data_IF_179947034619
#
_entry.id   IF_179947034619
#
_cell.length_a   1.000
_cell.length_b   1.000
_cell.length_c   1.000
_cell.angle_alpha   90.00
_cell.angle_beta   90.00
_cell.angle_gamma   90.00
#
_symmetry.space_group_name_H-M   'P 1'
#
loop_
_entity.id
_entity.type
_entity.pdbx_description
1 polymer ?
#
# COMPACT_ATOMS: atom_id res chain seq x y z
N UNK A 1 -5.93 5.88 -19.03
CA UNK A 1 -7.06 6.52 -19.44
C UNK A 1 -7.68 7.01 -20.55
N UNK A 2 -7.96 7.17 -21.72
CA UNK A 2 -8.13 7.59 -22.97
C UNK A 2 -9.48 8.12 -22.72
N UNK A 3 -9.60 9.84 -23.50
CA UNK A 3 -10.63 10.48 -23.03
C UNK A 3 -11.41 10.69 -24.77
N UNK A 4 -11.20 10.16 -25.83
CA UNK A 4 -10.60 9.87 -26.77
C UNK A 4 -10.10 8.54 -27.69
N UNK A 5 -10.09 8.73 -28.84
CA UNK A 5 -9.35 7.92 -30.02
C UNK A 5 -7.95 8.53 -29.82
N UNK A 6 -7.18 7.39 -29.72
CA UNK A 6 -5.97 7.33 -29.01
C UNK A 6 -5.11 8.99 -28.50
N UNK A 7 -6.09 9.69 -27.77
CA UNK A 7 -5.99 11.01 -27.11
C UNK A 7 -6.22 10.23 -25.65
N UNK A 8 -5.10 10.14 -24.88
CA UNK A 8 -4.45 9.48 -23.45
C UNK A 8 -5.67 11.40 -22.18
N UNK A 9 -6.35 11.01 -21.50
CA UNK A 9 -6.48 11.45 -20.18
C UNK A 9 -5.30 12.11 -19.65
N UNK A 10 -5.27 13.47 -18.78
CA UNK A 10 -4.63 14.19 -18.13
C UNK A 10 -5.05 14.23 -16.87
N UNK A 11 -4.99 14.04 -15.87
CA UNK A 11 -5.86 14.38 -14.63
C UNK A 11 -5.06 14.51 -13.44
N UNK A 12 -4.29 15.49 -13.11
CA UNK A 12 -3.18 15.39 -12.32
C UNK A 12 -3.53 16.01 -10.75
N UNK A 13 -5.07 16.03 -10.52
CA UNK A 13 -5.81 16.53 -9.65
C UNK A 13 -6.75 15.47 -9.46
N UNK A 14 -6.75 14.32 -9.64
CA UNK A 14 -7.36 13.02 -9.51
C UNK A 14 -6.81 11.87 -9.58
N UNK A 15 -6.86 11.13 -8.55
CA UNK A 15 -6.42 9.37 -8.30
C UNK A 15 -6.76 8.96 -9.74
N UNK A 16 -5.90 7.74 -10.04
CA UNK A 16 -6.46 7.22 -11.68
C UNK A 16 -7.71 6.02 -11.16
N UNK A 17 -8.28 5.80 -11.97
CA UNK A 17 -9.74 5.03 -11.88
C UNK A 17 -9.19 3.46 -11.09
N UNK A 18 -8.07 3.24 -12.23
CA UNK A 18 -7.07 1.93 -11.42
C UNK A 18 -5.64 2.01 -11.51
N UNK A 19 -4.86 1.74 -10.62
CA UNK A 19 -3.54 1.04 -10.37
C UNK A 19 -3.48 0.10 -10.27
N UNK A 20 -1.59 -0.48 -10.77
CA UNK A 20 -0.88 -1.57 -10.36
C UNK A 20 0.49 -0.78 -9.79
N UNK A 21 0.93 -0.84 -8.49
CA UNK A 21 2.02 -0.64 -7.99
C UNK A 21 2.56 -1.87 -7.50
N UNK A 22 4.24 -1.69 -7.57
CA UNK A 22 4.92 -2.68 -7.15
C UNK A 22 5.92 -2.13 -6.23
N UNK A 23 5.66 -2.77 -4.96
CA UNK A 23 7.03 -2.21 -4.21
C UNK A 23 7.87 -3.62 -3.49
N UNK A 24 9.02 -3.21 -3.80
CA UNK A 24 9.83 -4.03 -3.12
C UNK A 24 10.70 -3.83 -1.94
N UNK A 25 10.53 -4.72 -0.82
CA UNK A 25 11.21 -4.34 0.22
C UNK A 25 11.97 -5.39 0.83
N UNK A 26 13.50 -4.90 1.05
CA UNK A 26 14.64 -5.86 1.29
C UNK A 26 14.30 -6.76 2.28
N UNK A 27 15.08 -7.63 2.07
CA UNK A 27 15.03 -8.91 3.33
C UNK A 27 15.25 -8.35 4.56
N UNK A 28 14.79 -9.06 5.41
CA UNK A 28 15.34 -9.19 6.69
C UNK A 28 15.28 -10.23 7.60
N UNK A 29 15.55 -9.82 8.91
CA UNK A 29 15.65 -11.43 9.73
C UNK A 29 14.22 -11.98 9.97
N UNK A 30 13.09 -11.42 9.47
CA UNK A 30 11.79 -12.10 9.64
C UNK A 30 11.78 -12.84 8.12
N UNK A 31 12.52 -12.45 7.06
CA UNK A 31 12.07 -12.94 5.86
C UNK A 31 13.20 -13.67 5.05
N UNK A 32 12.83 -14.86 4.01
CA UNK A 32 14.40 -15.57 3.70
C UNK A 32 14.84 -14.59 2.41
N UNK A 33 13.82 -14.05 1.90
CA UNK A 33 14.47 -12.84 0.54
C UNK A 33 13.78 -11.70 1.05
N UNK A 34 13.76 -10.64 -0.16
CA UNK A 34 12.84 -9.64 -0.64
C UNK A 34 11.80 -9.93 -0.91
N UNK A 35 10.69 -9.08 -0.33
CA UNK A 35 9.48 -9.41 -0.42
C UNK A 35 8.71 -7.80 -1.22
N UNK A 36 8.27 -8.46 -2.23
CA UNK A 36 7.36 -8.10 -3.33
C UNK A 36 6.04 -7.90 -2.74
N UNK A 37 5.39 -6.56 -3.07
CA UNK A 37 4.13 -5.95 -2.61
C UNK A 37 3.69 -5.75 -3.84
N UNK A 38 2.40 -5.78 -4.11
CA UNK A 38 1.79 -6.24 -5.79
C UNK A 38 0.80 -4.93 -4.42
N UNK A 39 0.21 -3.68 -5.10
CA UNK A 39 -0.70 -3.34 -4.55
C UNK A 39 -1.64 -2.91 -5.91
N UNK A 40 -2.86 -3.60 -5.93
CA UNK A 40 -3.82 -3.43 -6.81
C UNK A 40 -5.56 -2.73 -6.91
N UNK A 41 -5.90 -2.02 -7.33
CA UNK A 41 -6.82 -0.94 -7.47
C UNK A 41 -7.70 -0.52 -8.71
N UNK A 42 -8.96 -0.77 -8.38
CA UNK A 42 -9.72 -0.37 -9.34
C UNK A 42 -10.12 -1.57 -10.33
N UNK A 43 -10.51 -2.95 -9.78
CA UNK A 43 -11.02 -4.05 -10.27
C UNK A 43 -9.71 -4.96 -11.17
N UNK A 44 -8.49 -4.12 -10.85
CA UNK A 44 -7.19 -5.00 -10.77
C UNK A 44 -6.95 -5.67 -9.86
N UNK A 45 -6.42 -7.44 -10.00
CA UNK A 45 -6.67 -8.49 -9.16
C UNK A 45 -5.16 -9.46 -9.42
N UNK A 46 -4.78 -9.74 -9.25
CA UNK A 46 -3.80 -10.90 -9.10
C UNK A 46 -4.25 -12.39 -10.04
N UNK A 47 -3.89 -12.92 -10.39
CA UNK A 47 -4.09 -13.99 -10.95
C UNK A 47 -4.81 -15.06 -10.04
N UNK A 48 -5.86 -15.66 -9.90
CA UNK A 48 -6.64 -16.41 -9.13
C UNK A 48 -5.98 -17.61 -8.72
N UNK A 49 -5.98 -18.28 -7.15
CA UNK A 49 -5.05 -18.71 -7.26
C UNK A 49 -5.47 -19.95 -7.06
N UNK A 50 -4.39 -21.18 -8.07
CA UNK A 50 -4.97 -22.75 -8.74
C UNK A 50 -5.39 -23.27 -7.09
N UNK A 51 -4.77 -23.26 -5.74
CA UNK A 51 -5.80 -23.86 -4.81
C UNK A 51 -7.07 -23.50 -3.97
N UNK A 52 -7.56 -22.44 -5.42
CA UNK A 52 -8.92 -21.78 -4.64
C UNK A 52 -10.13 -22.54 -5.99
N UNK A 53 -10.73 -23.00 -5.25
CA UNK A 53 -12.07 -24.00 -5.56
C UNK A 53 -12.85 -23.26 -6.36
N UNK A 54 -13.17 -24.03 -7.55
CA UNK A 54 -14.16 -22.77 -8.89
C UNK A 54 -15.09 -22.18 -8.21
N UNK A 55 -16.01 -22.61 -7.25
CA UNK A 55 -16.29 -21.74 -6.73
C UNK A 55 -16.44 -21.28 -5.24
N UNK A 56 -15.26 -21.12 -4.58
CA UNK A 56 -15.21 -19.79 -3.71
C UNK A 56 -14.35 -18.95 -3.91
N UNK A 57 -14.82 -18.04 -3.01
CA UNK A 57 -14.88 -16.70 -2.99
C UNK A 57 -13.21 -15.98 -3.22
N UNK A 58 -12.96 -15.15 -3.74
CA UNK A 58 -11.63 -14.81 -3.58
C UNK A 58 -11.65 -13.37 -3.02
N UNK A 59 -10.62 -13.43 -1.23
CA UNK A 59 -11.24 -12.56 -0.46
C UNK A 59 -12.54 -12.74 -0.05
N UNK A 60 -13.05 -10.88 0.02
CA UNK A 60 -14.54 -10.79 0.35
C UNK A 60 -15.12 -10.37 -0.90
N UNK A 61 -14.88 -10.94 -2.26
CA UNK A 61 -15.24 -10.63 -3.24
C UNK A 61 -15.40 -9.34 -3.44
N UNK A 62 -14.69 -8.12 -3.19
CA UNK A 62 -14.50 -6.81 -3.57
C UNK A 62 -12.63 -6.72 -3.45
N UNK A 63 -12.51 -7.07 -2.34
CA UNK A 63 -10.98 -6.95 -1.74
C UNK A 63 -10.28 -8.01 -1.23
N UNK A 64 -9.44 -8.24 -0.77
CA UNK A 64 -8.42 -9.08 -0.01
C UNK A 64 -6.74 -8.94 -0.02
N UNK A 65 -6.13 -9.94 0.47
CA UNK A 65 -5.01 -10.05 0.48
C UNK A 65 -4.56 -11.31 0.28
N UNK A 66 -3.68 -11.57 -0.78
CA UNK A 66 -3.31 -12.86 -1.12
C UNK A 66 -1.50 -12.79 -0.96
N UNK A 67 -1.47 -13.76 0.22
CA UNK A 67 0.20 -14.00 0.58
C UNK A 67 0.76 -15.59 -0.26
N UNK A 68 1.91 -15.33 -0.71
CA UNK A 68 2.70 -16.33 -1.81
C UNK A 68 3.72 -17.01 -0.32
N UNK A 69 3.08 -18.31 0.04
CA UNK A 69 4.53 -18.54 0.79
C UNK A 69 5.00 -19.88 -0.11
N UNK A 70 6.49 -20.38 0.74
CA UNK A 70 7.28 -21.30 0.40
C UNK A 70 6.37 -22.56 0.83
N UNK A 71 5.03 -22.87 1.99
CA UNK A 71 4.44 -24.17 2.21
C UNK A 71 3.21 -23.64 1.69
N UNK A 72 2.76 -23.19 0.13
CA UNK A 72 1.42 -22.64 0.15
C UNK A 72 0.82 -21.16 0.07
N UNK A 73 -0.28 -20.69 -0.44
CA UNK A 73 -0.98 -19.63 -0.35
C UNK A 73 -1.81 -19.08 1.11
N UNK A 74 -1.66 -18.16 1.14
CA UNK A 74 -2.92 -17.81 2.23
C UNK A 74 -3.55 -16.28 1.67
N UNK A 75 -4.89 -16.24 2.31
CA UNK A 75 -5.29 -15.39 1.64
C UNK A 75 -6.52 -14.44 2.87
N UNK A 76 -6.61 -13.42 2.91
CA UNK A 76 -7.59 -12.69 3.87
C UNK A 76 -8.20 -11.59 3.24
N UNK A 77 -9.44 -11.33 3.59
CA UNK A 77 -10.83 -10.27 3.05
C UNK A 77 -10.02 -9.21 4.01
N UNK A 78 -10.64 -8.11 3.50
CA UNK A 78 -10.47 -6.69 3.77
C UNK A 78 -9.70 -6.54 5.18
N UNK A 79 -9.23 -5.79 5.08
CA UNK A 79 -8.22 -5.31 6.74
C UNK A 79 -7.63 -6.64 7.27
N UNK A 80 -7.30 -7.87 6.67
CA UNK A 80 -7.00 -9.09 7.37
C UNK A 80 -8.28 -9.62 8.01
N UNK A 81 -9.17 -9.50 8.34
CA UNK A 81 -10.12 -10.66 8.40
C UNK A 81 -10.30 -11.49 7.85
N UNK A 82 -10.87 -12.51 8.26
CA UNK A 82 -10.98 -14.15 7.81
C UNK A 82 -9.66 -14.63 7.33
N UNK A 83 -8.71 -14.77 7.90
CA UNK A 83 -7.54 -15.08 7.25
C UNK A 83 -7.55 -16.83 6.87
N UNK A 84 -7.23 -17.11 5.95
CA UNK A 84 -7.73 -18.70 5.63
C UNK A 84 -6.37 -19.09 4.39
N UNK A 85 -6.11 -20.58 5.06
CA UNK A 85 -4.95 -21.18 3.80
C UNK A 85 -5.73 -21.88 2.82
N UNK A 86 -4.58 -21.87 1.96
CA UNK A 86 -5.24 -22.40 0.47
C UNK A 86 -4.69 -23.66 0.44
N UNK A 87 -5.24 -24.86 -0.29
CA UNK A 87 -6.78 -24.98 -0.08
C UNK A 87 -7.53 -24.72 1.11
N UNK A 88 -8.77 -24.49 0.91
CA UNK A 88 -9.79 -24.00 2.41
C UNK A 88 -9.75 -25.04 3.36
N UNK A 89 -9.44 -26.26 2.85
CA UNK A 89 -9.53 -27.68 3.84
C UNK A 89 -8.57 -27.63 4.89
N UNK A 90 -7.50 -26.85 4.53
CA UNK A 90 -6.17 -26.39 5.72
C UNK A 90 -6.07 -25.76 6.38
N UNK A 91 -7.49 -25.41 6.58
CA UNK A 91 -8.32 -24.07 7.78
C UNK A 91 -8.32 -24.99 8.85
N UNK A 92 -8.56 -26.61 8.59
CA UNK A 92 -8.42 -27.40 9.56
C UNK A 92 -7.17 -27.57 10.82
N UNK A 93 -6.12 -27.36 9.52
CA UNK A 93 -4.35 -27.19 10.64
C UNK A 93 -4.69 -26.05 11.45
N UNK A 94 -4.93 -25.12 11.28
CA UNK A 94 -4.49 -23.40 11.44
C UNK A 94 -4.82 -23.87 13.40
N UNK A 95 -3.85 -23.67 14.03
CA UNK A 95 -3.77 -23.34 15.42
C UNK A 95 -2.89 -22.48 15.79
N UNK A 96 -2.86 -21.04 15.94
CA UNK A 96 -2.07 -19.83 15.96
C UNK A 96 -2.69 -19.75 17.73
N UNK A 97 -2.03 -19.30 18.50
CA UNK A 97 -1.97 -18.60 20.11
C UNK A 97 -2.26 -17.39 19.77
N UNK A 98 -3.15 -16.53 20.33
CA UNK A 98 -3.15 -15.37 20.75
C UNK A 98 -2.15 -14.07 21.48
N UNK A 99 -1.40 -13.86 20.45
CA UNK A 99 -0.22 -12.93 21.34
C UNK A 99 0.16 -11.61 21.20
N UNK A 100 -1.30 -11.27 20.86
CA UNK A 100 -1.19 -9.91 20.87
C UNK A 100 -2.70 -8.99 21.60
N UNK A 101 -2.62 -8.05 21.89
CA UNK A 101 -4.09 -7.57 22.70
C UNK A 101 -4.97 -7.16 22.00
N UNK A 102 -6.27 -7.40 21.62
CA UNK A 102 -6.99 -7.07 21.03
C UNK A 102 -7.73 -6.04 21.39
N UNK A 103 -8.08 -5.02 20.53
CA UNK A 103 -8.98 -4.12 20.69
C UNK A 103 -10.56 -4.28 21.11
N UNK A 104 -11.09 -3.88 22.53
CA UNK A 104 -12.75 -4.60 22.64
C UNK A 104 -13.09 -3.69 21.55
N UNK A 105 -14.21 -4.56 21.15
CA UNK A 105 -15.02 -4.36 19.78
C UNK A 105 -14.50 -4.36 18.06
N UNK A 106 -12.87 -4.26 18.15
CA UNK A 106 -12.28 -4.54 17.27
C UNK A 106 -12.38 -3.29 16.27
N UNK A 107 -12.49 -3.62 14.96
CA UNK A 107 -12.33 -2.17 14.23
C UNK A 107 -13.58 -1.35 14.53
N UNK A 108 -14.16 -1.54 15.37
CA UNK A 108 -15.35 -0.67 15.96
C UNK A 108 -15.10 -0.20 17.32
N UNK A 109 -14.03 -0.47 17.37
CA UNK A 109 -13.67 0.11 19.39
C UNK A 109 -12.30 0.92 19.59
N UNK A 110 -11.60 0.84 18.21
CA UNK A 110 -10.34 1.52 18.00
C UNK A 110 -10.65 3.07 18.80
N UNK A 111 -11.24 3.90 18.28
CA UNK A 111 -11.61 4.79 19.17
C UNK A 111 -11.80 5.02 20.32
N UNK A 112 -12.55 4.56 21.41
CA UNK A 112 -12.49 3.95 22.47
C UNK A 112 -11.16 3.23 23.04
N UNK A 113 -10.54 2.51 22.38
CA UNK A 113 -9.25 2.39 22.82
C UNK A 113 -8.25 4.12 23.00
N UNK A 114 -8.44 4.84 21.74
CA UNK A 114 -7.65 6.12 21.92
C UNK A 114 -7.92 6.89 23.01
N UNK A 115 -9.66 7.10 23.11
CA UNK A 115 -9.79 8.11 24.47
C UNK A 115 -8.97 7.45 25.73
N UNK A 116 -9.43 6.09 26.17
CA UNK A 116 -9.17 5.71 27.35
C UNK A 116 -7.48 5.94 27.42
N UNK A 117 -6.45 5.66 26.36
CA UNK A 117 -5.14 6.13 26.16
C UNK A 117 -4.61 7.50 26.58
N UNK A 118 -6.00 8.39 26.09
CA UNK A 118 -5.89 9.79 26.12
C UNK A 118 -5.77 10.23 27.67
N UNK A 119 -7.11 9.38 28.93
CA UNK A 119 -7.62 9.45 29.68
C UNK A 119 -6.19 9.06 30.70
N UNK A 120 -5.43 8.20 30.22
CA UNK A 120 -4.66 7.57 30.99
C UNK A 120 -3.55 8.26 31.44
N UNK A 121 -3.22 8.82 29.82
CA UNK A 121 -1.89 9.71 29.87
C UNK A 121 -0.73 9.45 29.00
N UNK A 122 0.20 10.16 28.49
CA UNK A 122 0.90 9.64 27.69
C UNK A 122 2.27 8.93 28.07
N UNK A 123 1.69 7.42 27.09
CA UNK A 123 3.11 6.69 27.46
C UNK A 123 2.58 5.69 28.62
N UNK A 124 0.95 5.65 29.50
CA UNK A 124 0.86 5.12 30.12
C UNK A 124 0.07 3.64 29.95
N UNK A 125 -0.69 4.04 28.65
CA UNK A 125 -1.53 3.05 28.00
C UNK A 125 -0.66 2.93 26.67
N UNK A 126 -0.98 1.38 25.88
CA UNK A 126 -0.80 0.67 24.37
C UNK A 126 -1.77 1.02 23.52
N UNK A 127 -1.72 1.54 22.56
CA UNK A 127 -2.40 1.99 21.34
C UNK A 127 -1.94 0.68 20.11
N UNK A 128 -3.10 0.18 19.47
CA UNK A 128 -3.03 -0.60 18.61
C UNK A 128 -2.20 -0.17 17.15
N UNK A 129 -2.04 0.94 17.37
CA UNK A 129 -1.20 1.81 16.05
C UNK A 129 -0.72 2.88 16.41
N UNK A 130 0.64 2.68 17.12
CA UNK A 130 1.59 3.69 17.37
C UNK A 130 2.31 4.54 16.33
N UNK A 131 2.73 5.41 16.54
CA UNK A 131 3.59 6.15 15.44
C UNK A 131 4.28 5.35 14.90
N UNK A 132 5.64 4.52 16.02
CA UNK A 132 6.97 4.04 15.37
C UNK A 132 6.16 3.11 14.11
N UNK A 133 5.03 2.64 14.36
CA UNK A 133 4.25 1.88 13.30
C UNK A 133 3.79 2.42 12.48
N UNK A 134 2.89 3.57 12.55
CA UNK A 134 1.98 3.95 12.09
C UNK A 134 2.82 4.75 10.42
N UNK A 135 3.94 5.28 11.34
CA UNK A 135 4.65 6.22 10.11
C UNK A 135 5.12 5.37 9.21
N UNK A 136 5.95 5.01 9.60
CA UNK A 136 6.53 3.88 8.33
C UNK A 136 5.72 3.43 7.26
N UNK A 137 4.53 2.49 7.79
CA UNK A 137 3.65 2.09 6.93
C UNK A 137 2.83 3.20 6.51
N UNK A 138 2.80 4.59 6.90
CA UNK A 138 2.22 5.63 6.14
C UNK A 138 3.07 5.68 5.18
N UNK A 139 4.33 6.38 4.94
CA UNK A 139 5.37 6.11 4.27
C UNK A 139 5.66 4.97 3.39
N UNK A 140 5.79 4.12 3.69
CA UNK A 140 5.67 2.68 2.78
C UNK A 140 4.16 2.82 1.65
N UNK A 141 3.31 3.41 2.15
CA UNK A 141 1.88 3.36 1.25
C UNK A 141 2.21 4.66 0.40
N UNK A 142 2.25 5.96 1.16
CA UNK A 142 2.65 7.05 0.06
C UNK A 142 4.15 6.94 -0.99
N UNK A 143 4.51 5.60 -0.71
CA UNK A 143 5.85 5.73 -2.06
C UNK A 143 5.12 5.08 -3.37
N UNK A 144 4.00 4.17 -2.87
CA UNK A 144 3.08 3.75 -4.11
C UNK A 144 2.31 5.18 -4.72
N UNK A 145 1.71 5.93 -4.20
CA UNK A 145 1.20 6.80 -4.43
C UNK A 145 2.48 7.52 -5.64
N UNK A 146 3.63 7.66 -5.14
CA UNK A 146 4.99 8.64 -5.64
C UNK A 146 4.99 7.90 -6.90
N UNK A 147 4.87 7.11 -6.95
CA UNK A 147 5.05 6.32 -8.38
C UNK A 147 4.15 6.46 -9.35
N UNK A 148 3.17 6.28 -8.75
CA UNK A 148 1.48 6.87 -9.95
C UNK A 148 2.13 7.95 -10.61
N UNK A 149 2.25 9.31 -9.61
CA UNK A 149 2.40 10.35 -10.08
C UNK A 149 3.65 10.74 -10.87
N UNK A 150 4.64 9.67 -10.10
CA UNK A 150 6.18 9.41 -11.65
C UNK A 150 5.84 9.17 -12.77
N UNK A 151 4.75 7.80 -12.70
CA UNK A 151 4.31 7.63 -14.49
C UNK A 151 3.41 8.75 -15.29
N UNK A 152 2.92 9.42 -14.54
CA UNK A 152 2.11 10.60 -15.13
C UNK A 152 3.12 11.82 -15.15
N UNK A 153 4.29 11.92 -14.42
CA UNK A 153 5.20 12.86 -14.79
C UNK A 153 5.04 13.23 -16.46
N UNK A 154 5.09 14.48 -16.67
CA UNK A 154 4.87 15.08 -18.11
C UNK A 154 6.07 16.05 -18.38
N UNK A 155 6.89 15.71 -19.22
CA UNK A 155 8.06 16.58 -19.78
C UNK A 155 7.85 17.55 -21.21
N UNK A 156 7.64 18.76 -22.21
CA UNK A 156 7.21 18.80 -22.89
C UNK A 156 8.23 18.45 -24.41
N UNK A 157 7.72 18.11 -25.22
CA UNK A 157 8.84 17.64 -26.37
C UNK A 157 9.49 18.78 -26.58
N UNK A 158 11.12 18.65 -27.22
CA UNK A 158 12.15 19.42 -27.69
C UNK A 158 11.43 19.60 -29.32
N UNK A 159 10.56 19.33 -29.46
CA UNK A 159 9.88 19.43 -30.90
C UNK A 159 8.58 20.88 -30.84
N UNK A 160 8.23 20.77 -29.72
CA UNK A 160 7.04 21.45 -29.32
C UNK A 160 5.94 20.83 -29.54
N UNK A 161 5.82 19.60 -29.55
CA UNK A 161 4.39 19.10 -29.92
C UNK A 161 4.69 17.90 -29.00
N UNK A 162 3.64 17.83 -27.81
CA UNK A 162 2.74 16.55 -27.53
C UNK A 162 4.17 16.82 -25.84
N UNK A 163 4.16 15.39 -25.47
CA UNK A 163 4.63 14.81 -24.13
C UNK A 163 5.59 13.99 -23.80
N UNK A 164 7.04 14.04 -23.05
CA UNK A 164 7.63 12.59 -22.96
C UNK A 164 7.00 11.99 -21.33
N UNK A 165 7.53 11.11 -21.19
CA UNK A 165 6.79 10.56 -19.75
C UNK A 165 8.24 9.79 -19.13
N UNK A 166 8.64 10.85 -18.73
CA UNK A 166 10.16 10.04 -18.17
C UNK A 166 10.27 8.86 -17.40
N UNK A 167 9.16 8.99 -16.27
CA UNK A 167 8.74 7.92 -15.07
C UNK A 167 8.56 6.80 -15.86
N UNK A 168 7.84 6.75 -17.04
CA UNK A 168 7.46 5.60 -17.66
C UNK A 168 8.28 4.41 -17.87
N UNK A 169 7.94 3.30 -17.13
CA UNK A 169 8.94 2.11 -17.64
C UNK A 169 10.28 2.36 -16.51
N UNK A 170 10.15 2.91 -15.71
CA UNK A 170 11.51 3.35 -14.88
C UNK A 170 10.82 2.60 -13.55
N UNK A 171 12.11 2.22 -12.74
CA UNK A 171 12.29 1.88 -11.64
C UNK A 171 12.44 2.90 -10.76
N UNK A 172 11.60 3.31 -10.01
CA UNK A 172 11.80 4.77 -8.57
C UNK A 172 12.30 4.38 -7.55
N UNK A 173 13.95 4.68 -7.17
CA UNK A 173 14.67 4.38 -6.26
C UNK A 173 14.26 5.48 -5.15
N UNK A 174 13.71 4.80 -4.16
CA UNK A 174 13.88 5.73 -2.82
C UNK A 174 14.85 5.19 -1.64
N UNK A 175 15.61 6.52 -1.32
CA UNK A 175 16.19 6.87 0.05
C UNK A 175 15.26 6.60 0.87
N UNK A 176 15.37 6.05 1.85
CA UNK A 176 14.37 6.68 3.14
C UNK A 176 15.16 7.38 4.41
N UNK A 177 16.04 7.00 4.28
CA UNK A 177 16.99 8.11 4.97
C UNK A 177 16.94 9.50 4.73
N UNK A 178 16.87 9.89 3.54
CA UNK A 178 16.93 11.32 2.62
C UNK A 178 15.25 11.78 2.22
N UNK A 179 14.39 10.48 2.63
CA UNK A 179 13.29 10.80 2.01
C UNK A 179 13.09 11.28 1.08
N UNK A 180 13.59 10.39 0.08
CA UNK A 180 13.83 11.44 -1.41
C UNK A 180 13.83 10.15 -2.78
N UNK A 181 12.85 10.24 -3.71
CA UNK A 181 13.44 9.32 -5.32
C UNK A 181 15.16 10.20 -5.89
N UNK A 182 16.18 8.95 -5.59
CA UNK A 182 17.51 9.03 -5.99
C UNK A 182 17.68 9.89 -7.84
N UNK A 183 17.05 8.95 -8.58
CA UNK A 183 17.36 8.67 -9.64
C UNK A 183 15.72 8.99 -10.69
N UNK A 184 15.12 10.11 -10.46
CA UNK A 184 14.34 11.13 -10.80
C UNK A 184 13.77 12.17 -10.47
N UNK A 185 14.43 13.05 -9.89
CA UNK A 185 14.40 14.13 -9.19
C UNK A 185 13.10 14.83 -9.18
N UNK A 186 12.70 15.35 -10.57
CA UNK A 186 11.49 16.02 -10.58
C UNK A 186 10.07 15.60 -9.75
N UNK A 187 10.29 13.92 -9.22
CA UNK A 187 9.09 13.38 -8.62
C UNK A 187 9.23 13.52 -7.37
N UNK A 188 10.31 14.46 -6.53
CA UNK A 188 10.67 14.97 -5.48
C UNK A 188 9.30 16.25 -4.80
N UNK A 189 9.05 16.69 -5.76
CA UNK A 189 8.33 17.81 -6.01
C UNK A 189 6.91 17.64 -5.15
N UNK A 190 6.75 15.47 -4.80
CA UNK A 190 5.52 15.27 -4.62
C UNK A 190 5.61 14.89 -3.26
N UNK A 191 7.13 14.71 -2.52
CA UNK A 191 6.99 14.60 -0.88
C UNK A 191 6.51 14.89 -0.32
N UNK A 192 7.10 16.48 -0.15
CA UNK A 192 7.10 17.54 0.77
C UNK A 192 5.69 18.54 0.02
N UNK A 193 4.90 19.35 1.35
CA UNK A 193 3.81 20.42 0.82
C UNK A 193 4.78 21.50 0.53
N UNK A 194 4.55 22.71 0.03
CA UNK A 194 4.41 24.02 0.38
C UNK A 194 3.77 23.94 1.85
N UNK A 195 3.95 24.93 2.86
CA UNK A 195 3.42 25.16 3.91
C UNK A 195 2.58 26.43 3.34
N UNK A 196 1.67 26.90 3.91
CA UNK A 196 1.20 28.35 3.58
C UNK A 196 2.16 29.28 4.41
N UNK A 197 2.41 30.00 3.81
CA UNK A 197 3.07 30.89 4.69
C UNK A 197 2.35 31.24 6.07
N UNK A 198 3.56 31.30 7.14
CA UNK A 198 3.39 31.36 8.49
C UNK A 198 3.43 30.05 9.23
N UNK A 199 3.22 29.25 8.20
CA UNK A 199 3.09 27.38 9.11
C UNK A 199 4.71 27.31 8.81
N UNK A 200 5.44 26.78 9.44
CA UNK A 200 6.62 25.73 9.05
C UNK A 200 6.46 24.01 10.34
N UNK A 201 6.68 23.44 9.89
CA UNK A 201 6.99 22.63 10.68
C UNK A 201 8.39 22.69 11.21
N UNK A 202 8.65 21.91 12.87
CA UNK A 202 9.26 22.13 14.08
C UNK A 202 10.29 21.37 13.67
#
# INVERSE_FOLDING_TARGET
VYVDEFKRGYFPESCPPSSHVTLIFPKTDKTKGDVTVHWMDGGIQPERPDELGANELFGDGGNGTLFIGTKGKMMASTYGDDPRLLPLSRNQEVKVPQTLARVPGQANGHYGQWVEACLAGYGKKQVSSPFETAGPLTEALLMANLAVRGYDLQRPKTSGKGFDYPGRGLKLLWDNQQMRITNLDEVNRFVKRDYRAGWKLA
#
